data_IF_733558868236
#
_entry.id   IF_733558868236
#
_cell.length_a   1.000
_cell.length_b   1.000
_cell.length_c   1.000
_cell.angle_alpha   90.00
_cell.angle_beta   90.00
_cell.angle_gamma   90.00
#
_symmetry.space_group_name_H-M   'P 1'
#
loop_
_entity.id
_entity.type
_entity.pdbx_description
1 polymer ?
#
# COMPACT_ATOMS: atom_id res chain seq x y z
N UNK A 1 17.93 -19.14 -11.91
CA UNK A 1 18.40 -18.07 -12.01
C UNK A 1 19.53 -17.71 -11.04
N UNK A 2 20.84 -17.24 -11.24
CA UNK A 2 21.95 -16.47 -10.56
C UNK A 2 21.43 -15.38 -9.59
N UNK A 3 20.77 -15.66 -8.54
CA UNK A 3 20.41 -14.30 -7.48
C UNK A 3 21.50 -13.74 -7.11
N UNK A 4 21.77 -12.73 -7.99
CA UNK A 4 22.68 -11.27 -7.33
C UNK A 4 22.03 -10.90 -5.90
N UNK A 5 23.31 -10.87 -4.80
CA UNK A 5 22.70 -10.92 -3.84
C UNK A 5 23.12 -9.79 -3.57
N UNK A 6 22.01 -8.86 -2.75
CA UNK A 6 22.04 -7.38 -2.30
C UNK A 6 22.43 -7.15 -1.17
N UNK A 7 23.74 -7.19 -0.89
CA UNK A 7 25.37 -6.89 0.06
C UNK A 7 25.24 -5.44 0.77
N UNK A 8 24.55 -4.52 0.29
CA UNK A 8 24.46 -2.89 0.48
C UNK A 8 23.98 -1.98 0.04
N UNK A 9 23.65 -0.76 0.51
CA UNK A 9 22.78 0.38 -0.07
C UNK A 9 22.89 0.77 -1.83
N UNK A 10 24.44 0.76 -2.26
CA UNK A 10 24.40 0.68 -3.62
C UNK A 10 23.66 -0.38 -4.31
N UNK A 11 23.57 -1.40 -3.82
CA UNK A 11 23.39 -2.66 -4.64
C UNK A 11 21.45 -2.68 -4.62
N UNK A 12 21.07 -1.99 -3.37
CA UNK A 12 19.43 -2.10 -3.63
C UNK A 12 18.66 -0.70 -4.74
N UNK A 13 19.65 0.60 -4.20
CA UNK A 13 19.41 1.52 -5.07
C UNK A 13 19.58 1.62 -6.79
N UNK A 14 20.99 0.54 -6.87
CA UNK A 14 21.17 0.57 -8.03
C UNK A 14 20.01 -0.55 -8.82
N UNK A 15 19.60 -1.54 -8.38
CA UNK A 15 18.44 -2.50 -8.73
C UNK A 15 16.96 -1.48 -8.66
N UNK A 16 16.86 -1.17 -8.14
CA UNK A 16 15.61 -0.43 -7.56
C UNK A 16 15.29 0.47 -8.87
N UNK A 17 16.73 1.22 -8.70
CA UNK A 17 16.69 2.50 -9.99
C UNK A 17 16.48 1.65 -11.71
N UNK A 18 17.28 0.54 -11.53
CA UNK A 18 16.99 -0.24 -13.20
C UNK A 18 15.68 -0.66 -12.89
N UNK A 19 15.17 -1.47 -12.45
CA UNK A 19 13.53 -1.61 -12.24
C UNK A 19 12.54 -0.68 -12.53
N UNK A 20 13.02 0.61 -12.08
CA UNK A 20 12.24 1.38 -12.68
C UNK A 20 12.50 2.48 -13.91
N UNK A 21 13.31 2.06 -14.10
CA UNK A 21 13.91 2.34 -15.64
C UNK A 21 13.65 1.61 -16.79
N UNK A 22 13.43 0.01 -16.73
CA UNK A 22 13.11 -1.07 -17.08
C UNK A 22 11.33 -0.68 -17.49
N UNK A 23 11.18 -0.51 -16.06
CA UNK A 23 8.91 -0.45 -15.98
C UNK A 23 8.53 0.82 -16.21
N UNK A 24 9.37 1.60 -16.79
CA UNK A 24 8.79 2.99 -16.84
C UNK A 24 7.71 3.10 -18.32
N UNK A 25 7.68 2.42 -19.00
CA UNK A 25 6.51 1.98 -19.97
C UNK A 25 6.09 0.89 -20.05
N UNK A 26 4.99 0.84 -19.09
CA UNK A 26 4.06 -0.06 -18.59
C UNK A 26 3.18 -1.31 -20.26
N UNK A 27 3.56 -0.50 -21.33
CA UNK A 27 3.02 -1.50 -22.37
C UNK A 27 4.40 -2.04 -23.32
N UNK A 28 5.57 -2.02 -22.46
CA UNK A 28 6.65 -3.06 -23.27
C UNK A 28 7.11 -3.67 -22.20
N UNK A 29 6.45 -4.16 -20.69
CA UNK A 29 6.83 -5.22 -19.73
C UNK A 29 6.16 -6.01 -20.07
N UNK A 30 6.70 -7.10 -20.44
CA UNK A 30 6.81 -8.24 -20.26
C UNK A 30 5.71 -9.00 -18.75
N UNK A 31 4.94 -9.97 -19.03
CA UNK A 31 4.67 -10.59 -17.88
C UNK A 31 5.45 -11.14 -17.00
N UNK A 32 6.55 -12.03 -17.52
CA UNK A 32 7.79 -12.45 -16.50
C UNK A 32 8.70 -11.45 -16.53
N UNK A 33 8.49 -10.32 -16.93
CA UNK A 33 9.55 -8.83 -16.05
C UNK A 33 8.69 -8.41 -15.17
N UNK A 34 7.29 -8.52 -14.91
CA UNK A 34 6.68 -7.83 -13.91
C UNK A 34 6.92 -8.84 -12.78
N UNK A 35 6.87 -9.92 -12.94
CA UNK A 35 7.29 -10.86 -11.99
C UNK A 35 8.73 -11.12 -11.19
N UNK A 36 9.62 -10.86 -12.46
CA UNK A 36 11.06 -10.78 -11.31
C UNK A 36 11.23 -9.73 -10.93
N UNK A 37 10.33 -8.69 -11.33
CA UNK A 37 10.45 -6.94 -10.83
C UNK A 37 9.90 -6.90 -9.48
N UNK A 38 9.01 -7.60 -9.08
CA UNK A 38 7.96 -7.17 -8.54
C UNK A 38 9.08 -8.68 -7.27
N UNK A 39 9.51 -9.74 -7.66
CA UNK A 39 10.38 -10.46 -6.47
C UNK A 39 11.29 -9.56 -6.09
N UNK A 40 12.30 -9.13 -7.23
CA UNK A 40 13.68 -8.29 -6.90
C UNK A 40 12.95 -7.24 -6.17
N UNK A 41 12.11 -6.43 -6.34
CA UNK A 41 11.35 -5.39 -5.73
C UNK A 41 11.45 -5.69 -3.79
N UNK A 42 10.28 -6.71 -4.27
CA UNK A 42 10.20 -7.12 -2.36
C UNK A 42 11.82 -7.60 -2.16
N UNK A 43 12.30 -8.61 -2.20
CA UNK A 43 13.76 -8.55 -2.20
C UNK A 43 14.74 -7.61 -1.57
N UNK A 44 14.47 -6.04 -2.49
CA UNK A 44 15.33 -5.00 -1.72
C UNK A 44 14.71 -4.71 -0.64
N UNK A 45 13.49 -4.25 -0.25
CA UNK A 45 12.73 -3.93 0.59
C UNK A 45 13.41 -4.60 1.65
N UNK A 46 13.13 -6.00 1.55
CA UNK A 46 14.00 -7.16 2.39
C UNK A 46 14.94 -6.91 3.08
N UNK A 47 16.01 -6.09 2.13
CA UNK A 47 17.34 -6.03 2.70
C UNK A 47 17.49 -4.48 2.73
N UNK A 48 16.74 -3.77 2.28
CA UNK A 48 16.65 -1.92 3.23
C UNK A 48 16.32 -2.23 4.52
N UNK A 49 15.14 -3.21 4.90
CA UNK A 49 14.71 -3.19 6.33
C UNK A 49 15.79 -4.03 7.31
N UNK A 50 16.32 -4.76 6.47
CA UNK A 50 17.90 -5.98 7.54
C UNK A 50 19.22 -4.61 7.77
N UNK A 51 19.55 -3.65 6.64
CA UNK A 51 20.29 -2.92 6.64
C UNK A 51 19.60 -1.74 7.38
N UNK A 52 18.95 -1.29 7.41
CA UNK A 52 18.28 0.16 8.49
C UNK A 52 18.27 -0.12 10.11
N UNK A 53 18.36 -1.70 10.63
CA UNK A 53 18.45 -1.98 11.78
C UNK A 53 20.18 -2.53 12.20
N UNK A 54 20.81 -2.97 11.05
CA UNK A 54 21.98 -3.48 11.49
C UNK A 54 23.21 -2.70 10.97
N UNK A 55 23.20 -2.11 10.36
CA UNK A 55 24.21 -1.36 10.17
C UNK A 55 23.62 0.19 9.51
N UNK A 56 22.86 1.13 10.76
CA UNK A 56 22.66 2.31 11.06
C UNK A 56 22.38 3.32 9.55
N UNK A 57 21.66 2.98 9.24
CA UNK A 57 21.12 3.96 7.74
C UNK A 57 20.85 5.18 8.45
N UNK A 58 20.87 6.37 7.51
CA UNK A 58 20.41 7.37 7.94
C UNK A 58 18.65 7.28 7.76
N UNK A 59 18.25 7.85 8.68
CA UNK A 59 16.58 8.30 8.09
C UNK A 59 16.63 8.74 6.62
N UNK A 60 17.44 9.69 6.45
CA UNK A 60 17.60 10.01 4.52
C UNK A 60 17.84 8.87 3.86
N UNK A 61 18.65 7.97 4.09
CA UNK A 61 19.21 6.96 3.01
C UNK A 61 17.91 5.76 3.11
N UNK A 62 17.38 5.12 4.01
CA UNK A 62 15.94 4.64 4.03
C UNK A 62 15.20 5.31 3.09
N UNK A 63 14.92 6.46 3.12
CA UNK A 63 13.54 7.24 2.29
C UNK A 63 14.00 6.98 1.21
N UNK A 64 15.47 7.61 0.72
CA UNK A 64 15.56 7.79 -0.42
C UNK A 64 15.77 6.09 -1.23
N UNK A 65 16.15 5.02 -0.68
CA UNK A 65 16.07 3.63 -1.38
C UNK A 65 14.83 3.44 -1.44
N UNK A 66 13.95 3.69 -0.42
CA UNK A 66 12.36 3.63 -0.37
C UNK A 66 11.76 4.04 -1.49
N UNK A 67 11.96 5.41 -1.86
CA UNK A 67 11.26 6.05 -3.23
C UNK A 67 12.04 5.24 -4.23
N UNK A 68 12.99 4.89 -4.04
CA UNK A 68 13.37 4.00 -5.84
C UNK A 68 12.32 2.62 -5.69
N UNK A 69 12.62 1.68 -4.85
CA UNK A 69 12.15 0.45 -4.78
C UNK A 69 10.38 1.22 -4.65
N UNK A 70 9.75 1.79 -4.01
CA UNK A 70 8.26 1.85 -4.50
C UNK A 70 7.67 2.55 -5.72
N UNK A 71 8.76 3.09 -5.98
CA UNK A 71 8.56 3.91 -7.81
C UNK A 71 8.47 2.48 -8.87
N UNK A 72 9.30 1.38 -8.72
CA UNK A 72 9.31 0.45 -9.57
C UNK A 72 8.18 0.10 -9.07
N UNK A 73 7.63 -0.24 -8.15
CA UNK A 73 6.80 -1.15 -7.32
C UNK A 73 5.55 -0.49 -8.14
N UNK A 74 5.35 0.90 -8.62
CA UNK A 74 3.71 1.33 -8.87
C UNK A 74 3.59 1.07 -10.40
N UNK A 75 5.11 1.37 -10.97
CA UNK A 75 5.18 1.05 -12.41
C UNK A 75 5.14 -0.56 -12.43
N UNK A 76 5.39 -1.21 -11.75
CA UNK A 76 4.77 -3.16 -11.88
C UNK A 76 3.24 -3.25 -11.66
N UNK A 77 2.28 -2.43 -11.08
CA UNK A 77 1.32 -2.69 -10.35
C UNK A 77 0.71 -1.65 -11.80
N UNK A 78 0.90 -0.40 -12.59
CA UNK A 78 0.45 -0.39 -13.56
C UNK A 78 0.83 -0.80 -15.12
N UNK A 79 2.01 -1.76 -14.65
CA UNK A 79 1.86 -2.59 -16.18
C UNK A 79 1.26 -3.62 -15.79
N UNK A 80 1.24 -4.33 -14.62
CA UNK A 80 -0.09 -5.23 -15.04
C UNK A 80 -1.22 -5.10 -15.38
N UNK A 81 -2.03 -3.89 -14.71
CA UNK A 81 -3.07 -3.54 -14.78
C UNK A 81 -2.81 -3.54 -16.34
N UNK A 82 -2.28 -2.29 -17.36
CA UNK A 82 -2.28 -2.69 -18.25
C UNK A 82 -2.38 -3.75 -19.07
N UNK A 83 -1.79 -4.58 -19.09
CA UNK A 83 -1.84 -5.70 -19.72
C UNK A 83 -2.82 -6.61 -19.56
N UNK A 84 -3.46 -6.67 -18.31
CA UNK A 84 -4.90 -7.16 -17.91
C UNK A 84 -5.66 -6.73 -18.72
N UNK A 85 -5.90 -5.04 -18.87
CA UNK A 85 -6.77 -4.59 -19.66
C UNK A 85 -6.93 -5.06 -21.11
N UNK A 86 -5.64 -5.15 -21.88
CA UNK A 86 -5.62 -5.85 -23.18
C UNK A 86 -5.81 -7.45 -23.18
N UNK A 87 -5.39 -7.96 -22.55
CA UNK A 87 -6.29 -9.47 -22.39
C UNK A 87 -7.69 -9.03 -22.06
N UNK A 88 -8.12 -8.92 -21.07
CA UNK A 88 -9.98 -8.44 -20.87
C UNK A 88 -10.55 -7.81 -22.20
N UNK A 89 -10.04 -6.68 -22.72
CA UNK A 89 -10.53 -6.17 -24.34
C UNK A 89 -10.34 -7.27 -24.59
N UNK A 90 -9.63 -7.84 -25.31
CA UNK A 90 -9.72 -9.38 -26.49
C UNK A 90 -10.72 -10.34 -25.82
N UNK A 91 -11.54 -10.03 -24.60
CA UNK A 91 -12.33 -11.29 -24.33
C UNK A 91 -11.61 -12.53 -23.43
N UNK A 92 -10.78 -12.16 -23.26
CA UNK A 92 -9.67 -13.25 -22.30
C UNK A 92 -10.31 -13.36 -20.91
N UNK A 93 -10.89 -13.90 -20.30
CA UNK A 93 -11.35 -14.39 -19.01
C UNK A 93 -9.77 -15.32 -18.17
N UNK A 94 -9.01 -15.88 -18.89
CA UNK A 94 -7.97 -16.39 -18.51
C UNK A 94 -6.64 -16.87 -19.23
N UNK A 95 -5.76 -16.06 -18.83
CA UNK A 95 -4.63 -16.74 -20.03
C UNK A 95 -3.55 -16.82 -18.80
N UNK A 96 -2.00 -16.99 -19.62
CA UNK A 96 -0.53 -17.36 -18.11
C UNK A 96 -0.37 -15.54 -18.17
N UNK A 97 -0.96 -14.87 -19.28
CA UNK A 97 -0.43 -12.83 -18.61
C UNK A 97 -1.31 -13.08 -17.92
N UNK A 98 -2.74 -12.78 -17.43
CA UNK A 98 -3.30 -12.86 -16.59
C UNK A 98 -2.58 -13.11 -15.21
N UNK A 99 -2.84 -14.62 -14.87
CA UNK A 99 -1.97 -15.21 -13.81
C UNK A 99 -0.80 -14.56 -13.49
N UNK A 100 0.44 -14.25 -14.85
CA UNK A 100 1.45 -13.35 -13.61
C UNK A 100 1.57 -12.27 -13.67
N UNK A 101 -0.08 -11.39 -13.83
CA UNK A 101 0.15 -10.10 -13.49
C UNK A 101 -0.63 -10.07 -11.77
N UNK A 102 -1.43 -11.51 -11.59
CA UNK A 102 -2.08 -11.58 -10.81
C UNK A 102 -0.75 -11.88 -9.51
N UNK A 103 0.28 -12.80 -10.41
CA UNK A 103 1.50 -12.96 -9.50
C UNK A 103 2.54 -11.65 -9.09
N UNK A 104 2.80 -10.83 -9.76
CA UNK A 104 3.29 -9.72 -9.91
C UNK A 104 2.37 -8.74 -8.89
N UNK A 105 1.66 -8.38 -8.93
CA UNK A 105 0.79 -7.65 -8.41
C UNK A 105 0.55 -8.00 -6.77
N UNK A 106 0.83 -9.43 -6.64
CA UNK A 106 0.30 -10.02 -5.19
C UNK A 106 1.77 -9.63 -4.78
N UNK A 107 2.51 -10.11 -5.46
CA UNK A 107 4.30 -9.88 -4.59
C UNK A 107 4.63 -8.74 -4.66
N UNK A 108 4.04 -7.58 -5.34
CA UNK A 108 3.96 -6.14 -4.83
C UNK A 108 3.20 -5.52 -4.14
N UNK A 109 2.16 -5.97 -3.41
CA UNK A 109 1.55 -6.09 -2.15
C UNK A 109 2.43 -6.75 -1.46
N UNK A 110 2.63 -7.73 -1.03
CA UNK A 110 3.51 -8.48 -0.28
C UNK A 110 4.97 -8.03 0.48
N UNK A 111 5.68 -6.51 -0.87
CA UNK A 111 6.69 -5.75 -1.12
C UNK A 111 6.06 -4.81 0.09
N UNK A 112 4.78 -4.07 -0.02
CA UNK A 112 4.73 -3.03 0.52
C UNK A 112 4.40 -3.35 2.25
N UNK A 113 4.09 -4.86 2.63
CA UNK A 113 4.00 -5.43 3.43
C UNK A 113 5.57 -4.89 4.67
N UNK A 114 6.25 -5.46 3.68
CA UNK A 114 7.88 -5.46 4.29
C UNK A 114 8.19 -3.52 4.24
N UNK A 115 7.34 -3.02 3.61
CA UNK A 115 7.60 -1.17 3.88
C UNK A 115 7.00 -0.93 5.48
N UNK A 116 6.01 -1.47 5.39
CA UNK A 116 5.72 -0.92 6.94
C UNK A 116 6.60 -1.58 8.02
N UNK A 117 6.74 -2.44 7.72
CA UNK A 117 8.34 -2.92 8.99
C UNK A 117 8.96 -2.31 8.80
N UNK A 118 9.24 -1.53 7.84
CA UNK A 118 10.67 -0.53 7.64
C UNK A 118 10.29 0.34 8.57
N UNK A 119 9.26 0.96 8.36
CA UNK A 119 8.74 2.45 8.96
C UNK A 119 8.20 2.85 10.48
N UNK A 120 7.08 1.53 10.58
CA UNK A 120 6.49 0.97 11.90
C UNK A 120 7.53 0.32 13.01
N UNK A 121 8.64 -0.23 12.80
CA UNK A 121 10.06 -0.54 13.45
C UNK A 121 11.10 0.37 13.47
N UNK A 122 11.15 0.91 12.33
CA UNK A 122 12.79 1.35 12.57
C UNK A 122 12.76 2.85 12.36
N UNK A 123 11.76 3.77 11.56
CA UNK A 123 11.68 4.96 11.87
C UNK A 123 10.66 5.52 12.66
N UNK A 124 9.03 4.68 13.22
CA UNK A 124 8.34 5.31 13.75
C UNK A 124 7.99 4.59 15.26
N UNK A 125 9.66 4.65 15.73
CA UNK A 125 9.34 3.08 17.06
C UNK A 125 8.86 3.14 18.19
N UNK A 126 8.40 4.87 18.27
CA UNK A 126 7.67 5.37 19.27
C UNK A 126 6.29 5.83 18.97
N UNK A 127 5.12 5.96 20.03
CA UNK A 127 3.48 6.69 19.58
C UNK A 127 3.81 7.62 20.72
N UNK A 128 5.02 8.34 19.95
CA UNK A 128 4.89 9.75 20.63
C UNK A 128 4.40 11.16 20.31
N UNK A 129 3.88 10.61 19.24
CA UNK A 129 2.91 11.55 18.43
C UNK A 129 2.12 11.44 17.90
N UNK A 130 0.49 11.38 17.99
CA UNK A 130 -0.74 11.25 17.11
C UNK A 130 -0.58 11.43 15.60
N UNK A 131 0.08 12.19 15.27
CA UNK A 131 0.21 12.54 14.06
C UNK A 131 0.86 12.62 13.50
N UNK A 132 2.33 11.39 13.87
CA UNK A 132 3.09 10.94 12.89
C UNK A 132 3.04 9.81 12.05
N UNK A 133 3.12 10.28 10.51
CA UNK A 133 3.34 9.24 9.62
C UNK A 133 4.08 9.22 8.66
N UNK A 134 4.11 8.15 8.02
CA UNK A 134 4.99 8.06 7.20
C UNK A 134 3.89 8.03 5.62
N UNK A 135 4.26 9.20 4.62
CA UNK A 135 3.82 9.21 3.26
C UNK A 135 4.84 9.00 2.03
N UNK A 136 3.80 8.10 0.99
CA UNK A 136 5.41 7.60 0.10
C UNK A 136 4.41 7.41 -1.17
N UNK A 137 4.97 8.16 -1.97
CA UNK A 137 3.72 8.71 -3.54
C UNK A 137 4.36 8.52 -4.40
N UNK A 138 3.61 8.05 -5.69
CA UNK A 138 4.32 8.13 -7.02
C UNK A 138 3.00 9.66 -7.66
N UNK A 139 3.15 9.63 -8.86
CA UNK A 139 1.50 10.13 -9.59
C UNK A 139 0.18 8.92 -9.53
N UNK A 140 0.73 7.66 -9.21
CA UNK A 140 -0.19 6.58 -9.41
C UNK A 140 -0.49 5.99 -8.25
N UNK A 141 0.48 5.80 -7.29
CA UNK A 141 0.48 4.78 -6.03
C UNK A 141 0.61 5.63 -4.66
N UNK A 142 -0.14 6.03 -3.86
CA UNK A 142 0.05 6.71 -2.77
C UNK A 142 0.01 5.52 -1.26
N UNK A 143 1.43 5.61 -0.91
CA UNK A 143 0.99 4.86 0.37
C UNK A 143 0.96 5.21 1.67
N UNK A 144 0.26 5.88 2.63
CA UNK A 144 0.35 6.38 3.73
C UNK A 144 0.49 5.38 5.04
N UNK A 145 1.09 5.21 5.38
CA UNK A 145 1.67 4.57 7.18
C UNK A 145 1.20 4.99 8.21
N UNK A 146 0.64 4.68 9.39
CA UNK A 146 0.20 5.69 10.48
C UNK A 146 0.29 4.37 11.69
N UNK A 147 1.54 4.76 12.52
CA UNK A 147 1.54 3.94 14.22
C UNK A 147 -0.30 4.66 14.84
N UNK A 148 -0.37 3.27 15.47
CA UNK A 148 -1.43 2.87 16.14
C UNK A 148 -0.75 2.54 17.88
N UNK A 149 -1.67 3.41 18.82
CA UNK A 149 -1.85 2.85 19.77
C UNK A 149 -3.29 1.37 19.91
N UNK A 150 -2.85 0.15 20.12
CA UNK A 150 -3.57 -0.83 20.40
C UNK A 150 -4.40 -0.69 21.81
N UNK A 151 -4.56 0.33 22.71
CA UNK A 151 -5.20 0.57 23.88
C UNK A 151 -6.43 1.65 23.51
N UNK A 152 -6.17 2.20 22.39
CA UNK A 152 -7.23 3.02 21.83
C UNK A 152 -8.50 2.45 21.05
N UNK A 153 -9.42 3.04 22.60
CA UNK A 153 -10.72 2.53 22.17
C UNK A 153 -11.49 3.17 21.20
N UNK A 154 -11.33 4.19 20.81
CA UNK A 154 -11.66 5.30 20.00
C UNK A 154 -11.65 5.41 18.32
N UNK A 155 -12.70 5.86 18.02
CA UNK A 155 -13.28 5.54 16.41
C UNK A 155 -11.98 6.59 16.09
N UNK A 156 -11.81 6.34 14.91
CA UNK A 156 -10.32 6.94 14.24
C UNK A 156 -10.89 7.74 12.70
N UNK A 157 -10.42 8.99 12.32
CA UNK A 157 -10.45 9.27 11.06
C UNK A 157 -9.35 9.38 10.43
N UNK A 158 -8.81 8.76 9.52
CA UNK A 158 -8.18 8.87 8.63
C UNK A 158 -8.04 9.62 7.41
N UNK A 159 -7.25 10.61 7.07
CA UNK A 159 -6.70 11.45 5.43
C UNK A 159 -6.12 9.82 5.03
N UNK A 160 -6.47 10.24 3.90
CA UNK A 160 -5.89 9.37 2.91
C UNK A 160 -5.55 10.50 1.57
N UNK A 161 -4.15 10.88 1.85
CA UNK A 161 -3.71 11.66 0.28
C UNK A 161 -3.81 11.27 -0.86
N UNK A 162 -3.66 11.45 -1.82
CA UNK A 162 -3.71 10.33 -2.95
C UNK A 162 -4.45 11.42 -4.34
N UNK A 163 -4.51 10.87 -5.60
CA UNK A 163 -4.84 11.57 -6.44
C UNK A 163 -6.39 12.34 -6.10
N UNK A 164 -7.17 10.98 -5.56
CA UNK A 164 -8.78 11.33 -5.01
C UNK A 164 -8.55 12.11 -3.49
N UNK A 165 -7.66 11.90 -3.19
CA UNK A 165 -8.12 12.48 -1.55
C UNK A 165 -8.86 11.52 -0.55
N UNK A 166 -8.95 11.13 0.20
CA UNK A 166 -10.12 10.12 0.84
C UNK A 166 -10.02 10.02 2.15
N UNK A 167 -11.17 10.01 2.98
CA UNK A 167 -11.43 10.33 4.35
C UNK A 167 -11.74 8.28 4.56
N UNK A 168 -11.13 8.10 5.49
CA UNK A 168 -11.29 6.64 6.19
C UNK A 168 -11.90 6.68 7.58
N UNK A 169 -13.42 6.54 8.03
CA UNK A 169 -13.59 6.65 9.05
C UNK A 169 -13.60 4.93 10.00
N UNK A 170 -12.84 4.64 10.48
CA UNK A 170 -13.14 3.27 10.91
C UNK A 170 -12.99 3.59 12.86
N UNK A 171 -13.67 2.27 13.04
CA UNK A 171 -14.39 1.76 14.50
C UNK A 171 -12.48 1.70 14.93
N UNK A 172 -12.90 1.47 16.35
CA UNK A 172 -11.53 1.47 17.39
C UNK A 172 -10.61 0.48 16.16
N UNK A 173 -8.77 0.92 16.81
CA UNK A 173 -8.27 0.02 16.74
C UNK A 173 -8.15 -1.18 16.95
N UNK A 174 -8.62 -1.52 18.01
CA UNK A 174 -8.68 -2.63 18.57
C UNK A 174 -9.97 -3.50 17.97
N UNK A 175 -11.21 -2.74 17.41
CA UNK A 175 -11.83 -3.82 16.63
C UNK A 175 -11.58 -3.67 15.09
N UNK A 176 -10.91 -3.04 14.66
CA UNK A 176 -9.79 -3.56 13.22
C UNK A 176 -8.64 -4.41 13.33
N UNK A 177 -8.33 -4.69 14.59
CA UNK A 177 -7.46 -5.48 15.07
C UNK A 177 -7.78 -7.33 15.20
N UNK A 178 -9.20 -6.95 15.87
CA UNK A 178 -9.62 -7.87 16.77
C UNK A 178 -8.88 -8.60 17.42
N UNK A 179 -9.01 -9.50 18.29
CA UNK A 179 -8.15 -10.49 18.89
C UNK A 179 -6.25 -10.71 18.61
N UNK A 180 -6.22 -10.40 17.40
CA UNK A 180 -4.93 -10.41 16.61
C UNK A 180 -3.94 -9.65 17.47
N UNK A 181 -4.01 -8.27 17.89
CA UNK A 181 -2.90 -7.56 18.58
C UNK A 181 -3.02 -7.89 19.80
N UNK A 182 -1.83 -8.67 20.10
CA UNK A 182 -1.51 -8.55 21.99
C UNK A 182 -0.86 -7.70 22.20
N UNK A 183 -1.11 -7.15 23.37
CA UNK A 183 -0.54 -6.20 24.29
C UNK A 183 1.12 -5.66 24.39
N UNK A 184 1.59 -5.21 23.45
CA UNK A 184 2.90 -5.01 23.63
C UNK A 184 3.76 -4.91 21.91
N UNK A 185 2.84 -4.95 21.30
CA UNK A 185 3.66 -5.21 19.91
C UNK A 185 3.01 -3.74 18.95
N UNK A 186 4.37 -3.32 18.29
CA UNK A 186 4.14 -2.43 17.25
C UNK A 186 2.76 -2.50 16.75
N UNK A 187 2.12 -1.32 16.71
CA UNK A 187 0.93 -1.50 15.64
C UNK A 187 0.87 -0.84 14.71
N UNK A 188 -0.50 -1.02 13.55
CA UNK A 188 -0.52 0.48 12.88
C UNK A 188 -0.98 -0.08 11.83
N UNK A 189 -1.91 1.42 10.85
CA UNK A 189 -2.65 0.88 9.85
C UNK A 189 -1.63 1.18 8.75
N UNK A 190 -2.04 0.66 7.20
CA UNK A 190 -1.41 1.13 6.14
C UNK A 190 -2.78 1.72 5.00
N UNK A 191 -2.60 2.43 4.69
CA UNK A 191 -3.42 3.26 3.73
C UNK A 191 -3.02 2.86 2.54
N UNK A 192 -3.45 2.13 1.14
CA UNK A 192 -3.17 2.60 0.09
C UNK A 192 -3.93 2.83 -0.67
N UNK A 193 -3.97 4.23 -1.68
CA UNK A 193 -4.70 4.59 -2.97
C UNK A 193 -4.08 4.58 -4.01
N UNK A 194 -4.69 4.13 -5.24
CA UNK A 194 -4.14 4.08 -6.57
C UNK A 194 -4.98 4.41 -7.24
N UNK A 195 -5.05 5.19 -8.54
CA UNK A 195 -5.60 6.16 -9.19
C UNK A 195 -5.84 5.00 -10.56
N UNK A 196 -6.01 3.73 -10.39
CA UNK A 196 -6.11 2.36 -11.22
C UNK A 196 -6.74 1.28 -10.47
N UNK A 197 -7.14 0.30 -11.21
CA UNK A 197 -7.49 -1.16 -11.17
C UNK A 197 -6.04 -1.86 -10.51
N UNK A 198 -5.51 -2.33 -9.46
CA UNK A 198 -4.67 -2.79 -9.22
C UNK A 198 -4.69 -4.32 -9.57
N UNK A 199 -6.09 -4.74 -9.30
CA UNK A 199 -6.78 -5.88 -9.56
C UNK A 199 -7.03 -6.50 -10.80
N UNK A 200 -6.92 -5.49 -11.95
CA UNK A 200 -7.82 -5.90 -13.40
C UNK A 200 -7.13 -7.43 -13.92
N UNK A 201 -6.64 -8.22 -13.56
CA UNK A 201 -6.40 -9.15 -13.69
C UNK A 201 -7.57 -10.36 -13.03
N UNK A 202 -8.65 -10.26 -12.64
CA UNK A 202 -9.62 -10.78 -11.78
C UNK A 202 -10.80 -10.25 -12.62
N UNK A 203 -11.81 -11.19 -13.00
CA UNK A 203 -12.75 -11.32 -13.95
C UNK A 203 -14.10 -10.07 -13.43
N UNK A 204 -14.11 -10.11 -12.15
CA UNK A 204 -15.11 -9.09 -11.31
C UNK A 204 -14.79 -7.74 -11.32
N UNK A 205 -13.09 -7.38 -11.32
CA UNK A 205 -12.82 -5.80 -11.89
C UNK A 205 -13.06 -5.33 -12.61
N UNK A 206 -13.58 -5.16 -13.61
CA UNK A 206 -14.53 -4.00 -14.60
C UNK A 206 -15.87 -3.43 -14.16
N UNK A 207 -15.79 -3.84 -12.84
CA UNK A 207 -17.12 -3.00 -12.19
C UNK A 207 -16.46 -1.95 -11.58
N UNK A 208 -14.62 -1.85 -11.47
CA UNK A 208 -14.05 -0.95 -10.55
C UNK A 208 -13.77 0.37 -11.88
N UNK A 209 -14.09 1.22 -11.88
CA UNK A 209 -13.50 2.27 -12.95
C UNK A 209 -13.18 3.20 -12.08
N UNK A 210 -13.11 3.34 -10.55
CA UNK A 210 -12.75 4.51 -10.31
C UNK A 210 -11.17 4.64 -9.27
N UNK A 211 -10.79 5.46 -8.61
CA UNK A 211 -9.78 4.86 -7.58
C UNK A 211 -9.81 3.92 -6.74
N UNK A 212 -8.46 3.34 -6.53
CA UNK A 212 -9.12 1.92 -5.11
C UNK A 212 -8.09 2.50 -4.21
N UNK A 213 -9.11 2.37 -3.30
CA UNK A 213 -8.62 2.49 -2.03
C UNK A 213 -8.43 1.07 -1.23
N UNK A 214 -6.91 1.07 -0.12
CA UNK A 214 -7.48 -0.07 0.82
C UNK A 214 -6.29 0.45 2.02
N UNK A 215 -7.34 -0.33 3.05
CA UNK A 215 -6.66 -0.70 4.45
C UNK A 215 -6.14 -1.71 5.00
N UNK A 216 -5.08 -1.90 5.23
CA UNK A 216 -4.03 -2.60 5.90
C UNK A 216 -4.08 -2.19 7.38
N UNK A 217 -4.23 -3.71 8.03
CA UNK A 217 -3.79 -3.91 9.58
C UNK A 217 -2.74 -4.10 10.36
N UNK A 218 -1.69 -3.64 11.14
CA UNK A 218 -0.29 -4.78 11.30
C UNK A 218 -0.73 -4.42 12.74
N UNK A 219 -0.15 -5.63 13.01
CA UNK A 219 0.80 -6.04 14.19
C UNK A 219 1.83 -6.77 14.53
N UNK A 220 3.07 -6.33 15.25
CA UNK A 220 4.43 -7.04 14.78
C UNK A 220 4.13 -6.74 12.90
N UNK A 221 5.06 -8.06 13.19
CA UNK A 221 5.17 -8.42 11.76
C UNK A 221 4.21 -9.37 10.53
N UNK A 222 3.18 -9.17 11.21
CA UNK A 222 1.97 -9.47 10.32
C UNK A 222 0.71 -8.77 10.18
N UNK A 223 0.67 -8.88 9.18
CA UNK A 223 -0.86 -8.34 8.40
C UNK A 223 -1.83 -8.78 8.86
N UNK A 224 -3.06 -8.10 9.50
CA UNK A 224 -4.17 -9.06 9.56
C UNK A 224 -5.24 -8.81 8.72
N UNK A 225 -6.10 -9.26 8.16
CA UNK A 225 -7.40 -9.42 7.56
C UNK A 225 -8.39 -8.22 8.98
N UNK A 226 -8.79 -7.04 8.08
CA UNK A 226 -10.21 -6.47 8.52
C UNK A 226 -11.62 -7.53 8.46
N UNK A 227 -11.93 -7.51 9.46
CA UNK A 227 -13.01 -8.84 9.04
C UNK A 227 -13.54 -8.99 9.95
N UNK A 228 -15.45 -9.06 10.07
CA UNK A 228 -16.23 -9.30 11.47
C UNK A 228 -16.83 -8.23 11.92
N UNK A 229 -16.39 -6.92 11.67
CA UNK A 229 -16.34 -5.53 12.45
C UNK A 229 -18.05 -5.71 12.81
N UNK A 230 -18.05 -5.21 13.72
CA UNK A 230 -19.63 -4.73 14.61
C UNK A 230 -19.94 -3.69 14.11
N UNK A 231 -19.23 -2.25 13.68
CA UNK A 231 -19.20 -1.22 12.84
C UNK A 231 -18.76 -0.86 11.85
N UNK A 232 -19.41 -0.12 10.73
CA UNK A 232 -18.89 -0.03 9.62
C UNK A 232 -17.40 1.05 9.33
N UNK A 233 -16.82 0.43 8.26
CA UNK A 233 -15.82 1.53 7.76
C UNK A 233 -16.56 2.31 6.77
N UNK A 234 -16.70 3.63 7.13
CA UNK A 234 -16.88 4.47 6.01
C UNK A 234 -15.82 5.31 5.08
N UNK A 235 -16.33 5.43 3.63
CA UNK A 235 -14.86 5.83 2.97
C UNK A 235 -15.39 6.93 2.19
N UNK A 236 -15.22 7.98 2.70
CA UNK A 236 -15.76 9.21 1.69
C UNK A 236 -14.76 9.65 0.41
N UNK A 237 -14.38 9.69 -0.50
CA UNK A 237 -13.79 9.93 -1.65
C UNK A 237 -14.63 10.86 -2.47
N UNK A 238 -13.43 11.69 -2.95
CA UNK A 238 -13.77 13.04 -3.72
C UNK A 238 -14.40 12.51 -5.10
N UNK A 239 -15.75 12.99 -5.60
CA UNK A 239 -16.23 12.91 -7.27
C UNK A 239 -15.81 14.23 -7.62
N UNK A 240 -15.12 14.53 -8.57
CA UNK A 240 -14.96 15.65 -9.25
C UNK A 240 -14.01 16.96 -8.71
N UNK A 241 -12.93 17.25 -8.96
CA UNK A 241 -12.46 18.70 -8.71
C UNK A 241 -12.69 19.42 -7.78
N UNK A 242 -13.31 19.06 -6.27
CA UNK A 242 -13.83 20.21 -5.52
C UNK A 242 -12.87 19.13 -3.96
N UNK A 243 -12.74 20.56 -3.37
CA UNK A 243 -12.12 19.83 -2.49
C UNK A 243 -13.09 19.21 -0.95
N UNK A 244 -12.46 18.32 -0.73
CA UNK A 244 -12.78 17.67 0.97
C UNK A 244 -13.26 18.52 2.11
N UNK A 245 -12.19 19.61 1.99
CA UNK A 245 -12.39 20.26 2.88
C UNK A 245 -13.90 20.61 3.59
N UNK A 246 -14.95 20.99 3.07
CA UNK A 246 -16.45 21.37 3.20
C UNK A 246 -17.14 20.33 3.40
N UNK A 247 -16.83 19.42 3.12
CA UNK A 247 -17.51 17.82 3.81
C UNK A 247 -16.79 17.14 4.66
N UNK A 248 -15.79 17.41 5.29
CA UNK A 248 -14.91 17.35 6.54
C UNK A 248 -15.94 17.74 7.76
N UNK A 249 -16.23 18.61 7.83
CA UNK A 249 -17.31 19.14 8.81
C UNK A 249 -18.51 18.28 9.08
N UNK A 250 -18.58 18.36 8.05
CA UNK A 250 -20.07 16.98 7.74
C UNK A 250 -19.52 15.41 8.50
N UNK A 251 -18.15 15.02 7.93
CA UNK A 251 -18.39 13.37 8.19
C UNK A 251 -17.56 13.22 9.74
N UNK A 252 -17.01 14.86 9.98
CA UNK A 252 -16.61 14.07 11.44
C UNK A 252 -17.83 14.94 12.36
N UNK A 253 -18.73 15.62 12.19
CA UNK A 253 -20.25 16.01 13.43
C UNK A 253 -21.35 14.55 12.63
N UNK A 254 -21.38 13.99 11.78
CA UNK A 254 -21.95 12.88 11.28
C UNK A 254 -21.92 11.50 12.11
N UNK A 255 -20.54 11.50 13.26
CA UNK A 255 -20.23 10.44 14.20
C UNK A 255 -21.73 10.14 15.24
N UNK A 256 -22.97 10.88 15.03
CA UNK A 256 -24.04 10.37 15.67
C UNK A 256 -25.47 9.80 14.77
N UNK A 257 -25.15 9.92 13.35
CA UNK A 257 -25.98 9.65 12.39
C UNK A 257 -25.89 7.81 12.16
N UNK A 258 -26.00 7.15 12.69
CA UNK A 258 -26.16 6.03 12.44
C UNK A 258 -26.52 5.80 10.73
N UNK A 259 -26.33 5.09 9.92
CA UNK A 259 -26.77 4.18 8.62
C UNK A 259 -27.81 5.72 7.73
N UNK A 260 -26.38 5.68 7.15
CA UNK A 260 -26.97 6.41 5.96
C UNK A 260 -27.53 4.87 5.01
N UNK A 261 -28.70 4.81 5.36
CA UNK A 261 -29.40 3.61 4.25
C UNK A 261 -29.95 4.65 3.42
N UNK A 262 -30.03 4.45 2.14
CA UNK A 262 -30.77 4.91 1.12
C UNK A 262 -31.24 3.72 0.21
#
# INVERSE_FOLDING_TARGET
>A
MANVELQDYDGITGLATTIMMVTAFPEYVSGNAQVNGSISLKHAFGKLRELSVNYNLTVEEVNIATAYIFTGAAHVFKASEVKALWEQEDGVGFSDMLEKNREATTTTFQALDVLDDIYLINMMPAYDDGDLFADIFTSKVHVRIKREDPADSSEQLYTVAGASDSFVRVPSFSSLAGDGCLGGETAGVQFLESNFNPFEYSNNSRLVESDVVGLAVKCGNSTFPVSGLSEPIDILTRRENKSLDEMMSIFTASSRLGDISV
#
